data_IF_854133633926
#
_entry.id   IF_854133633926
#
_cell.length_a   1.000
_cell.length_b   1.000
_cell.length_c   1.000
_cell.angle_alpha   90.00
_cell.angle_beta   90.00
_cell.angle_gamma   90.00
#
_symmetry.space_group_name_H-M   'P 1'
#
loop_
_entity.id
_entity.type
_entity.pdbx_description
1 polymer ?
#
# COMPACT_ATOMS: atom_id res chain seq x y z
N UNK A 1 -34.97 28.88 -54.69
CA UNK A 1 -33.86 29.11 -54.17
C UNK A 1 -33.61 28.88 -53.16
N UNK A 2 -33.24 27.32 -52.88
CA UNK A 2 -32.32 26.82 -51.53
C UNK A 2 -31.68 26.00 -52.37
N UNK A 3 -29.87 25.59 -52.36
CA UNK A 3 -28.80 25.22 -52.92
C UNK A 3 -28.73 23.73 -52.70
N UNK A 4 -28.84 23.37 -53.67
CA UNK A 4 -27.92 21.63 -52.92
C UNK A 4 -26.52 22.34 -52.56
N UNK A 5 -25.82 21.21 -51.85
CA UNK A 5 -24.61 21.07 -51.69
C UNK A 5 -25.14 19.14 -51.41
N UNK A 6 -24.25 18.56 -52.93
CA UNK A 6 -23.18 17.47 -52.54
C UNK A 6 -22.08 17.56 -52.23
N UNK A 7 -21.76 16.75 -51.07
CA UNK A 7 -19.96 16.68 -50.80
C UNK A 7 -19.99 14.85 -50.59
N UNK A 8 -20.00 14.46 -51.47
CA UNK A 8 -18.34 13.15 -51.94
C UNK A 8 -18.05 12.46 -50.36
N UNK A 9 -18.58 11.31 -50.16
CA UNK A 9 -17.62 10.24 -49.32
C UNK A 9 -16.21 10.86 -49.54
N UNK A 10 -15.22 10.36 -48.18
CA UNK A 10 -14.14 9.41 -48.69
C UNK A 10 -13.64 8.74 -47.52
N UNK A 11 -14.20 7.26 -47.59
CA UNK A 11 -13.58 6.44 -46.99
C UNK A 11 -12.06 6.64 -46.99
N UNK A 12 -11.42 6.71 -46.02
CA UNK A 12 -10.20 7.44 -45.50
C UNK A 12 -9.63 6.23 -44.11
N UNK A 13 -9.90 5.30 -44.39
CA UNK A 13 -9.59 4.13 -42.92
C UNK A 13 -8.23 4.84 -42.58
N UNK A 14 -8.03 5.25 -41.53
CA UNK A 14 -7.16 5.50 -40.33
C UNK A 14 -6.96 4.39 -39.43
N UNK A 15 -6.84 3.22 -40.20
CA UNK A 15 -5.66 2.11 -39.97
C UNK A 15 -4.62 2.65 -38.86
N UNK A 16 -4.60 2.76 -37.68
CA UNK A 16 -3.64 2.46 -36.60
C UNK A 16 -4.51 3.12 -35.40
N UNK A 17 -5.78 3.28 -34.66
CA UNK A 17 -6.13 3.38 -33.60
C UNK A 17 -5.89 1.90 -32.96
N UNK A 18 -5.00 0.96 -32.59
CA UNK A 18 -5.20 -0.24 -32.13
C UNK A 18 -5.43 1.02 -30.81
N UNK A 19 -7.01 0.46 -29.93
CA UNK A 19 -7.09 1.34 -28.76
C UNK A 19 -7.18 -0.92 -28.64
N UNK A 20 -6.33 -0.85 -27.84
CA UNK A 20 -6.14 -1.84 -27.25
C UNK A 20 -6.71 -1.90 -26.09
N UNK A 21 -7.64 -2.66 -25.08
CA UNK A 21 -8.75 -3.14 -24.13
C UNK A 21 -7.17 -2.45 -22.96
N UNK A 22 -7.70 -2.02 -21.84
CA UNK A 22 -6.50 -1.74 -20.66
C UNK A 22 -6.27 -2.94 -20.15
N UNK A 23 -6.90 -4.17 -20.46
CA UNK A 23 -6.37 -5.40 -19.77
C UNK A 23 -5.58 -6.60 -21.27
N UNK A 24 -5.21 -5.59 -21.76
CA UNK A 24 -4.20 -6.58 -23.37
C UNK A 24 -2.82 -6.64 -22.43
N UNK A 25 -2.56 -7.75 -22.71
CA UNK A 25 -1.02 -8.21 -22.51
C UNK A 25 0.06 -7.67 -22.75
N UNK A 26 -0.47 -6.39 -24.16
CA UNK A 26 0.89 -5.88 -24.28
C UNK A 26 0.68 -4.69 -23.80
N UNK A 27 -0.44 -3.99 -22.73
CA UNK A 27 -0.39 -3.13 -21.92
C UNK A 27 0.65 -3.28 -20.68
N UNK A 28 -0.10 -4.38 -20.16
CA UNK A 28 0.85 -4.72 -18.94
C UNK A 28 1.95 -4.90 -18.97
N UNK A 29 2.90 -5.84 -19.94
CA UNK A 29 3.97 -5.86 -20.17
C UNK A 29 4.63 -4.51 -20.57
N UNK A 30 4.33 -3.75 -21.07
CA UNK A 30 4.98 -2.11 -20.68
C UNK A 30 4.43 -1.44 -19.96
N UNK A 31 3.55 -1.44 -18.74
CA UNK A 31 3.61 -1.25 -17.25
C UNK A 31 4.56 -1.81 -16.18
N UNK A 32 4.76 -3.22 -16.65
CA UNK A 32 5.49 -4.03 -15.82
C UNK A 32 7.13 -3.31 -16.57
N UNK A 33 7.60 -3.23 -17.76
CA UNK A 33 8.77 -2.31 -18.12
C UNK A 33 8.96 -1.04 -17.89
N UNK A 34 7.71 0.03 -17.40
CA UNK A 34 8.07 1.18 -17.21
C UNK A 34 8.12 0.97 -15.90
N UNK A 35 7.47 0.34 -15.02
CA UNK A 35 7.32 0.13 -13.20
C UNK A 35 8.79 -0.25 -13.27
N UNK A 36 9.68 -1.03 -13.67
CA UNK A 36 10.94 -1.41 -13.88
C UNK A 36 11.63 -0.24 -13.88
N UNK A 37 11.70 0.30 -15.01
CA UNK A 37 13.10 1.32 -15.27
C UNK A 37 12.27 2.21 -14.21
N UNK A 38 11.14 2.67 -13.63
CA UNK A 38 11.35 3.77 -12.40
C UNK A 38 12.11 2.94 -10.90
N UNK A 39 12.00 1.51 -10.66
CA UNK A 39 12.50 1.28 -9.78
C UNK A 39 14.02 1.39 -9.30
N UNK A 40 14.59 1.18 -10.87
CA UNK A 40 16.37 1.60 -11.34
C UNK A 40 16.20 2.78 -10.95
N UNK A 41 15.76 3.79 -11.17
CA UNK A 41 15.58 5.29 -10.89
C UNK A 41 15.66 5.29 -9.15
N UNK A 42 15.06 4.99 -8.72
CA UNK A 42 14.32 4.88 -7.14
C UNK A 42 15.84 4.15 -6.73
N UNK A 43 16.47 3.31 -6.76
CA UNK A 43 17.37 2.67 -6.22
C UNK A 43 18.67 3.64 -6.51
N UNK A 44 18.59 4.19 -7.61
CA UNK A 44 19.55 5.97 -7.30
C UNK A 44 19.88 6.30 -6.20
N UNK A 45 18.72 7.01 -5.71
CA UNK A 45 18.35 8.07 -4.93
C UNK A 45 18.75 7.72 -3.52
N UNK A 46 19.49 8.96 -2.81
CA UNK A 46 20.11 8.62 -1.78
C UNK A 46 19.01 8.20 -0.50
N UNK A 47 17.82 8.47 -0.13
CA UNK A 47 16.68 7.81 0.66
C UNK A 47 16.88 6.33 0.13
N UNK A 48 16.82 5.39 -1.06
CA UNK A 48 16.63 4.18 -1.48
C UNK A 48 17.97 3.61 -0.76
N UNK A 49 19.26 4.27 -1.08
CA UNK A 49 20.75 3.25 -0.23
C UNK A 49 20.45 2.88 1.22
N UNK A 50 20.24 4.79 1.56
CA UNK A 50 20.22 4.55 3.09
C UNK A 50 19.15 3.85 3.41
N UNK A 51 17.95 3.68 3.33
CA UNK A 51 16.96 2.72 3.93
C UNK A 51 17.04 1.20 3.44
N UNK A 52 17.72 0.99 2.35
CA UNK A 52 18.25 -0.39 1.75
C UNK A 52 19.25 -1.03 2.62
N UNK A 53 20.22 0.02 2.58
CA UNK A 53 21.38 -0.48 3.49
C UNK A 53 21.32 -0.83 5.25
N UNK A 54 19.96 0.48 6.07
CA UNK A 54 19.55 0.11 6.85
C UNK A 54 18.25 -1.27 7.21
N UNK A 55 17.85 -1.45 6.22
CA UNK A 55 17.30 -2.59 6.11
C UNK A 55 18.05 -4.09 6.18
N UNK A 56 19.07 -4.10 4.89
CA UNK A 56 20.18 -4.98 4.77
C UNK A 56 20.96 -5.44 6.24
N UNK A 57 21.37 -4.60 6.89
CA UNK A 57 22.66 -4.53 7.70
C UNK A 57 22.15 -4.11 8.85
N UNK A 58 21.87 -5.49 9.79
CA UNK A 58 21.78 -5.57 11.28
C UNK A 58 22.75 -4.44 12.39
N UNK A 59 23.74 -4.37 11.66
CA UNK A 59 25.08 -3.64 12.53
C UNK A 59 24.63 -1.97 12.22
N UNK A 60 23.86 -1.45 11.63
CA UNK A 60 23.28 -0.17 11.65
C UNK A 60 22.22 0.38 12.28
N UNK A 61 22.36 1.08 13.35
CA UNK A 61 21.80 1.24 14.22
C UNK A 61 20.65 2.64 13.93
N UNK A 62 19.57 2.32 14.25
CA UNK A 62 17.98 2.70 14.03
C UNK A 62 18.73 4.47 14.06
N UNK A 63 18.95 5.34 15.19
CA UNK A 63 19.11 6.99 15.48
C UNK A 63 20.04 7.08 14.16
N UNK A 64 21.41 6.15 13.73
CA UNK A 64 21.90 6.54 12.63
C UNK A 64 21.54 7.08 11.58
N UNK A 65 20.38 6.02 10.79
CA UNK A 65 19.51 5.63 9.97
C UNK A 65 18.78 7.17 9.92
N UNK A 66 18.23 7.62 11.22
CA UNK A 66 17.14 8.88 11.61
C UNK A 66 17.92 10.06 11.30
N UNK A 67 18.89 10.03 11.79
CA UNK A 67 20.31 11.23 12.17
C UNK A 67 20.22 11.61 10.03
N UNK A 68 20.64 10.17 9.34
CA UNK A 68 21.17 10.49 7.85
C UNK A 68 20.58 10.44 7.28
N UNK A 69 18.73 10.77 7.55
CA UNK A 69 17.63 10.90 7.11
C UNK A 69 17.26 12.35 7.50
N UNK A 70 17.06 12.64 8.54
CA UNK A 70 17.14 14.08 8.44
C UNK A 70 17.90 14.86 8.08
N UNK A 71 19.44 14.78 8.01
CA UNK A 71 20.64 15.09 7.13
C UNK A 71 20.19 15.55 5.51
N UNK A 72 19.74 14.58 5.08
CA UNK A 72 18.90 14.20 3.85
C UNK A 72 17.78 15.40 4.01
N UNK A 73 16.93 15.78 4.72
CA UNK A 73 15.49 16.13 4.52
C UNK A 73 16.19 18.12 4.69
N UNK A 74 17.08 18.23 5.79
CA UNK A 74 17.73 19.52 5.67
C UNK A 74 18.53 19.84 4.52
N UNK A 75 19.07 19.38 3.32
CA UNK A 75 19.84 19.35 2.56
C UNK A 75 18.46 19.84 1.39
N UNK A 76 17.36 18.66 1.31
CA UNK A 76 16.45 18.94 0.32
C UNK A 76 15.99 20.48 0.53
N UNK A 77 15.42 20.42 1.89
CA UNK A 77 14.88 22.23 2.33
C UNK A 77 15.56 23.28 1.92
N UNK A 78 16.55 22.89 2.30
CA UNK A 78 17.96 24.61 1.67
C UNK A 78 17.95 24.51 0.13
N UNK A 79 17.48 23.60 -0.26
CA UNK A 79 17.46 23.73 -2.46
C UNK A 79 16.03 23.36 -2.79
N UNK A 80 15.18 23.29 -1.93
CA UNK A 80 14.00 24.01 -1.95
C UNK A 80 12.76 22.88 -2.93
N UNK A 81 13.52 21.50 -2.25
CA UNK A 81 13.17 20.01 -2.91
C UNK A 81 12.39 19.18 -1.87
N UNK A 82 11.94 19.74 -0.78
CA UNK A 82 11.68 18.99 0.64
C UNK A 82 10.09 18.11 -0.23
N UNK A 83 9.74 18.05 -1.26
CA UNK A 83 8.49 17.53 -1.13
C UNK A 83 8.78 16.04 -2.01
N UNK A 84 9.93 16.83 -3.23
CA UNK A 84 10.01 15.18 -4.01
C UNK A 84 11.13 14.65 -2.98
N UNK A 85 11.69 15.25 -1.72
CA UNK A 85 12.36 13.91 -1.10
C UNK A 85 11.38 13.42 -0.13
N UNK A 86 10.39 14.30 0.29
CA UNK A 86 9.15 13.38 1.48
C UNK A 86 8.66 12.20 0.00
N UNK A 87 8.77 12.45 -0.99
CA UNK A 87 7.88 11.78 -2.23
C UNK A 87 8.57 10.60 -2.08
N UNK A 88 9.99 10.83 -2.62
CA UNK A 88 11.04 9.26 -2.71
C UNK A 88 11.20 8.92 -1.38
N UNK A 89 11.55 9.49 -0.31
CA UNK A 89 11.01 8.34 0.77
C UNK A 89 9.96 7.54 0.97
N UNK A 90 8.48 8.35 0.94
CA UNK A 90 7.85 7.42 0.92
C UNK A 90 7.98 6.22 -0.25
N UNK A 91 8.18 6.23 -1.10
CA UNK A 91 8.56 5.28 -2.35
C UNK A 91 9.55 4.01 -1.88
N UNK A 92 10.67 4.96 -1.39
CA UNK A 92 11.83 3.58 -0.73
C UNK A 92 11.48 2.75 -0.04
N UNK A 93 9.88 3.17 1.15
CA UNK A 93 9.79 2.48 2.30
C UNK A 93 8.83 1.62 1.34
N UNK A 94 7.98 1.87 0.84
CA UNK A 94 7.14 0.84 0.39
C UNK A 94 7.67 0.03 -0.73
N UNK A 95 8.90 0.34 -1.82
CA UNK A 95 10.04 -0.83 -2.41
C UNK A 95 10.75 -1.60 -1.47
N UNK A 96 11.41 -0.89 -0.50
CA UNK A 96 12.13 -1.79 0.61
C UNK A 96 10.87 -2.78 1.08
N UNK A 97 10.03 -2.70 1.64
CA UNK A 97 8.82 -3.37 2.48
C UNK A 97 8.50 -4.02 1.06
N UNK A 98 7.94 -4.10 0.20
CA UNK A 98 7.95 -4.86 -0.85
C UNK A 98 8.45 -6.18 -1.23
N UNK A 99 10.01 -5.78 -0.63
CA UNK A 99 11.43 -6.86 -0.92
C UNK A 99 11.58 -7.57 0.51
N UNK A 100 10.70 -7.25 1.32
CA UNK A 100 11.25 -7.68 2.86
C UNK A 100 10.08 -8.34 3.52
N UNK A 101 10.77 -9.61 3.40
CA UNK A 101 9.71 -10.94 3.94
C UNK A 101 9.00 -10.16 5.51
N UNK A 102 7.72 -10.59 5.67
CA UNK A 102 6.79 -9.88 6.72
C UNK A 102 7.58 -9.70 8.08
N UNK A 103 8.09 -10.88 8.37
CA UNK A 103 8.61 -11.10 9.82
C UNK A 103 10.08 -10.57 10.00
N UNK A 104 10.82 -9.66 8.67
CA UNK A 104 11.55 -9.05 8.83
C UNK A 104 11.51 -7.98 8.55
N UNK A 105 10.16 -7.17 8.85
CA UNK A 105 10.04 -6.03 8.22
C UNK A 105 10.16 -4.93 9.54
N UNK A 106 10.05 -5.49 10.60
CA UNK A 106 10.11 -4.45 12.07
C UNK A 106 10.35 -3.67 12.23
N UNK A 107 12.18 -4.09 11.91
CA UNK A 107 13.27 -2.59 11.80
C UNK A 107 12.66 -1.44 11.13
N UNK A 108 11.98 -1.74 9.66
CA UNK A 108 11.63 -1.00 8.80
C UNK A 108 10.27 -0.08 9.27
N UNK A 109 9.65 -0.45 10.12
CA UNK A 109 8.42 -0.06 11.06
C UNK A 109 8.73 0.58 11.92
N UNK A 110 9.73 0.09 12.54
CA UNK A 110 10.41 0.97 13.46
C UNK A 110 10.75 2.66 13.45
N UNK A 111 11.97 1.99 12.60
CA UNK A 111 12.25 3.49 11.72
C UNK A 111 11.29 4.39 11.42
N UNK A 112 10.21 3.70 10.65
CA UNK A 112 9.55 4.99 10.22
C UNK A 112 8.15 5.51 11.27
N UNK A 113 8.17 4.88 12.26
CA UNK A 113 7.49 4.52 13.46
C UNK A 113 8.19 6.09 14.62
N UNK A 114 9.38 6.01 14.39
CA UNK A 114 10.83 6.50 15.20
C UNK A 114 10.92 8.08 14.55
N UNK A 115 10.48 8.54 13.13
CA UNK A 115 10.84 9.03 12.56
C UNK A 115 9.53 10.28 12.20
N UNK A 116 8.82 9.96 12.91
CA UNK A 116 7.63 10.75 13.13
C UNK A 116 7.71 11.32 14.85
N UNK A 117 8.17 11.11 15.24
CA UNK A 117 8.55 11.25 16.56
C UNK A 117 9.49 12.51 16.48
N UNK A 118 10.49 12.98 15.20
CA UNK A 118 11.48 13.97 14.68
C UNK A 118 10.79 15.33 14.61
N UNK A 119 10.82 16.49 15.11
CA UNK A 119 10.42 17.64 14.91
C UNK A 119 12.17 18.11 14.35
N UNK A 120 11.87 18.72 12.98
CA UNK A 120 12.83 19.32 11.99
C UNK A 120 12.29 20.81 12.04
N UNK A 121 13.45 21.13 12.74
CA UNK A 121 13.47 22.57 13.17
C UNK A 121 14.17 23.90 11.74
N UNK A 122 13.25 24.49 11.08
CA UNK A 122 14.20 25.62 10.09
C UNK A 122 15.20 26.39 11.50
N UNK A 123 16.52 26.45 10.84
CA UNK A 123 17.21 27.31 11.52
C UNK A 123 17.45 28.42 11.59
N UNK A 124 16.43 29.38 10.93
CA UNK A 124 16.44 30.44 10.58
C UNK A 124 15.51 31.44 10.86
N UNK A 125 14.23 30.47 11.41
CA UNK A 125 12.90 31.03 11.53
C UNK A 125 12.68 30.43 13.25
N UNK A 126 13.30 29.33 13.44
CA UNK A 126 13.03 28.31 14.69
C UNK A 126 11.61 27.85 14.40
N UNK A 127 11.52 27.63 13.43
CA UNK A 127 9.45 27.21 13.39
C UNK A 127 9.91 25.52 12.89
N UNK A 128 9.19 24.73 12.80
CA UNK A 128 9.06 23.15 12.11
C UNK A 128 9.10 23.24 10.74
N UNK A 129 9.34 22.44 10.19
CA UNK A 129 9.44 22.53 8.78
C UNK A 129 8.11 22.08 8.10
N UNK A 130 7.43 22.76 7.60
CA UNK A 130 6.05 22.45 6.42
C UNK A 130 6.46 21.89 5.22
N UNK A 131 5.76 20.65 5.22
CA UNK A 131 5.41 20.65 3.90
C UNK A 131 4.28 21.32 2.69
N UNK A 132 4.79 21.97 1.96
CA UNK A 132 4.08 22.72 1.04
C UNK A 132 3.00 23.23 1.65
N UNK A 133 3.09 24.93 1.77
CA UNK A 133 2.70 25.94 2.51
C UNK A 133 1.69 25.64 3.65
N UNK A 134 1.97 24.64 4.29
CA UNK A 134 1.47 24.27 5.63
C UNK A 134 0.56 23.13 5.59
N UNK A 135 0.79 22.09 4.43
CA UNK A 135 -0.43 21.12 4.33
C UNK A 135 0.24 19.76 5.26
N UNK A 136 1.33 20.06 6.12
CA UNK A 136 1.56 18.70 7.33
C UNK A 136 2.77 19.50 7.58
N UNK A 137 3.18 18.97 9.62
CA UNK A 137 4.58 19.32 9.65
C UNK A 137 5.34 17.85 8.92
N UNK A 138 6.69 18.11 8.67
CA UNK A 138 7.56 17.15 8.14
C UNK A 138 7.85 15.91 8.94
N UNK A 139 7.62 14.88 8.55
CA UNK A 139 7.91 13.59 9.23
C UNK A 139 6.84 12.76 10.18
N UNK A 140 6.24 14.21 11.59
CA UNK A 140 5.45 14.24 12.14
C UNK A 140 4.27 13.60 11.50
N UNK A 141 3.49 14.32 10.37
CA UNK A 141 2.63 14.11 9.69
C UNK A 141 2.51 13.53 8.39
N UNK A 142 4.02 12.94 7.84
CA UNK A 142 3.99 12.18 6.92
C UNK A 142 3.35 12.51 5.19
N UNK A 143 3.17 13.76 5.29
CA UNK A 143 2.47 14.73 4.22
C UNK A 143 2.41 13.33 2.72
N UNK A 144 3.38 12.74 2.13
CA UNK A 144 3.91 11.97 1.41
C UNK A 144 3.30 10.59 1.16
N UNK A 145 3.08 10.26 2.31
CA UNK A 145 3.06 8.81 2.33
C UNK A 145 1.25 8.18 2.57
N UNK A 146 0.53 9.07 2.80
CA UNK A 146 -0.99 8.76 2.26
C UNK A 146 -1.47 8.66 1.22
N UNK A 147 -1.29 9.43 -0.31
CA UNK A 147 -1.33 9.59 -1.14
C UNK A 147 -0.28 8.27 -1.94
N UNK A 148 1.20 8.05 -1.84
CA UNK A 148 2.25 7.02 -2.19
C UNK A 148 1.74 5.34 -2.17
N UNK A 149 0.80 5.76 -1.08
CA UNK A 149 0.81 4.10 -0.23
C UNK A 149 -0.94 3.79 -1.37
N UNK A 150 -1.51 4.97 -1.29
CA UNK A 150 -2.86 4.70 -2.21
C UNK A 150 -2.46 4.55 -3.15
N UNK A 151 -1.56 5.17 -4.43
CA UNK A 151 -0.94 4.98 -5.97
C UNK A 151 -0.74 4.09 -6.06
N UNK A 152 -0.17 3.24 -4.76
CA UNK A 152 0.76 2.08 -5.55
C UNK A 152 -0.43 0.62 -5.19
N UNK A 153 -0.86 1.15 -4.00
CA UNK A 153 -2.16 -0.27 -3.66
C UNK A 153 -3.27 -0.26 -4.74
N UNK A 154 -3.90 0.83 -5.58
CA UNK A 154 -4.70 1.28 -6.07
C UNK A 154 -4.26 0.63 -7.74
N UNK A 155 -3.04 0.12 -7.72
CA UNK A 155 -2.27 -0.51 -8.70
C UNK A 155 -2.72 -2.33 -8.68
N UNK A 156 -3.26 -2.62 -7.87
CA UNK A 156 -3.54 -4.13 -7.74
C UNK A 156 -4.88 -4.36 -7.93
N UNK A 157 -5.09 -5.41 -8.93
CA UNK A 157 -6.73 -6.00 -8.84
C UNK A 157 -6.97 -7.09 -8.62
N UNK A 158 -7.86 -7.30 -7.60
CA UNK A 158 -8.41 -8.17 -7.06
C UNK A 158 -8.57 -9.53 -7.69
N UNK A 159 -9.39 -9.47 -8.97
CA UNK A 159 -9.79 -9.95 -9.72
C UNK A 159 -8.68 -10.71 -10.83
N UNK A 160 -7.58 -10.15 -10.77
CA UNK A 160 -6.38 -10.76 -11.50
C UNK A 160 -5.82 -12.14 -11.38
N UNK A 161 -5.91 -12.77 -12.64
CA UNK A 161 -5.32 -14.40 -12.10
C UNK A 161 -3.56 -14.73 -12.38
N UNK A 162 -3.32 -13.90 -12.99
CA UNK A 162 -2.04 -13.92 -13.82
C UNK A 162 -0.83 -13.10 -13.71
N UNK A 163 -1.23 -12.54 -12.24
CA UNK A 163 -0.08 -12.56 -11.26
C UNK A 163 1.24 -13.56 -11.58
N UNK A 164 2.47 -13.14 -11.95
CA UNK A 164 3.57 -13.82 -10.85
C UNK A 164 3.61 -14.10 -9.78
N UNK A 165 4.63 -14.55 -9.93
CA UNK A 165 5.03 -15.45 -8.09
C UNK A 165 5.59 -13.91 -7.08
N UNK A 166 6.87 -13.69 -8.22
CA UNK A 166 7.05 -12.59 -7.42
C UNK A 166 6.41 -11.07 -7.66
N UNK A 167 4.94 -11.18 -8.09
CA UNK A 167 3.62 -9.79 -8.09
C UNK A 167 3.33 -10.13 -6.61
N UNK A 168 3.06 -11.15 -6.87
CA UNK A 168 2.00 -12.28 -5.82
C UNK A 168 2.99 -11.78 -4.37
N UNK A 169 4.33 -11.88 -3.98
CA UNK A 169 4.94 -11.92 -3.09
C UNK A 169 5.40 -10.21 -2.91
N UNK A 170 5.24 -9.32 -3.99
CA UNK A 170 5.79 -8.12 -3.46
C UNK A 170 4.37 -7.50 -2.52
N UNK A 171 2.76 -8.24 -3.37
CA UNK A 171 1.72 -7.34 -2.51
C UNK A 171 1.49 -7.89 -1.40
N UNK A 172 2.08 -9.72 -1.04
CA UNK A 172 1.50 -9.91 0.01
C UNK A 172 3.14 -9.34 0.88
N UNK A 173 4.05 -8.76 1.02
CA UNK A 173 5.14 -8.22 1.88
C UNK A 173 4.55 -6.83 1.83
N UNK A 174 3.81 -6.16 0.94
CA UNK A 174 3.66 -5.13 1.34
C UNK A 174 2.73 -4.58 2.16
N UNK A 175 0.95 -5.57 1.45
CA UNK A 175 0.02 -5.88 2.11
C UNK A 175 0.38 -5.99 4.16
N UNK A 176 1.33 -7.16 4.44
CA UNK A 176 1.81 -7.16 5.83
C UNK A 176 2.25 -5.81 5.84
N UNK A 177 3.47 -5.01 5.03
CA UNK A 177 3.98 -3.84 6.40
C UNK A 177 2.83 -2.62 6.52
N UNK A 178 1.73 -2.92 5.57
CA UNK A 178 0.81 -1.57 5.70
C UNK A 178 -0.09 -2.06 7.02
N UNK A 179 -0.42 -3.70 7.30
CA UNK A 179 -1.01 -3.96 8.31
C UNK A 179 -0.63 -4.21 9.83
N UNK A 180 1.12 -4.38 9.66
CA UNK A 180 1.87 -3.53 10.30
C UNK A 180 1.92 -2.49 11.32
N UNK A 181 2.27 -1.22 10.49
CA UNK A 181 2.38 -0.03 10.37
C UNK A 181 1.01 0.30 10.97
N UNK A 182 0.03 0.48 10.16
CA UNK A 182 -1.55 0.44 11.14
C UNK A 182 -2.06 -0.55 12.39
N UNK A 183 -1.57 -1.54 12.70
CA UNK A 183 -1.66 -1.97 14.12
C UNK A 183 -0.71 -1.49 14.93
N UNK A 184 0.82 -1.18 15.12
CA UNK A 184 1.50 -0.13 15.50
C UNK A 184 0.61 1.37 15.79
N UNK A 185 -0.46 2.10 15.40
CA UNK A 185 -0.06 3.07 15.18
C UNK A 185 -1.60 3.30 15.97
N UNK A 186 -1.16 4.41 17.22
CA UNK A 186 -2.53 4.97 17.93
C UNK A 186 -3.80 4.46 17.18
N UNK A 187 -5.04 4.42 18.46
CA UNK A 187 -6.15 4.79 17.44
C UNK A 187 -6.77 6.04 17.28
N UNK A 188 -6.03 7.11 17.72
CA UNK A 188 -6.51 8.31 17.20
C UNK A 188 -5.74 8.87 16.36
N UNK A 189 -4.68 7.96 15.36
CA UNK A 189 -3.76 8.54 14.81
C UNK A 189 -4.74 8.08 13.25
N UNK A 190 -5.20 9.37 12.78
CA UNK A 190 -5.46 9.74 11.52
C UNK A 190 -4.87 9.25 10.23
N UNK A 191 -3.11 9.46 10.59
CA UNK A 191 -2.15 9.60 9.55
C UNK A 191 -2.06 8.58 9.14
N UNK A 192 -1.87 7.56 9.98
CA UNK A 192 -1.19 6.29 9.51
C UNK A 192 -2.88 4.69 9.63
N UNK A 193 -3.69 5.12 9.67
CA UNK A 193 -4.96 4.89 9.54
C UNK A 193 -5.48 3.83 7.91
N UNK A 194 -4.80 2.70 8.08
CA UNK A 194 -5.04 2.10 6.68
C UNK A 194 -6.57 1.07 6.91
N UNK A 195 -6.65 0.60 8.15
CA UNK A 195 -7.78 -0.53 8.26
C UNK A 195 -9.30 -0.05 8.04
N UNK A 196 -9.23 1.28 8.00
CA UNK A 196 -10.68 2.06 7.37
C UNK A 196 -10.85 2.16 6.08
N UNK A 197 -9.61 2.00 5.22
CA UNK A 197 -9.35 2.33 3.79
C UNK A 197 -9.34 0.40 3.11
N UNK A 198 -7.65 0.34 3.18
CA UNK A 198 -7.13 -0.63 2.62
C UNK A 198 -7.34 -1.92 2.76
N UNK A 199 -7.44 -2.38 4.09
CA UNK A 199 -8.18 -3.31 4.66
C UNK A 199 -9.53 -3.82 4.24
N UNK A 200 -10.38 -2.43 3.79
CA UNK A 200 -11.49 -2.87 3.76
C UNK A 200 -11.83 -3.31 2.32
N UNK A 201 -10.78 -2.64 1.40
CA UNK A 201 -10.90 -2.90 0.14
C UNK A 201 -10.30 -4.41 -0.29
N UNK A 202 -9.20 -4.62 0.77
CA UNK A 202 -8.74 -5.86 0.53
C UNK A 202 -10.08 -7.61 0.83
N UNK A 203 -11.14 -6.96 1.93
CA UNK A 203 -11.87 -7.58 2.05
C UNK A 203 -13.11 -7.49 0.87
N UNK A 204 -13.34 -6.41 0.24
CA UNK A 204 -14.65 -6.56 -0.34
C UNK A 204 -14.13 -7.03 -1.71
N UNK A 205 -12.44 -7.35 -2.44
CA UNK A 205 -12.09 -7.67 -3.42
C UNK A 205 -12.14 -9.29 -3.09
N UNK A 206 -11.97 -9.86 -1.98
CA UNK A 206 -11.97 -10.95 -1.63
C UNK A 206 -13.20 -11.74 -1.38
N UNK A 207 -14.33 -11.17 -0.57
CA UNK A 207 -15.64 -11.44 -0.19
C UNK A 207 -16.49 -11.04 -0.32
N UNK A 208 -16.26 -9.59 -1.26
CA UNK A 208 -17.68 -9.03 -1.52
C UNK A 208 -17.88 -8.15 -2.82
N UNK A 209 -17.54 -9.34 -3.62
CA UNK A 209 -17.60 -9.61 -5.15
C UNK A 209 -17.02 -8.18 -6.22
N UNK A 210 -15.85 -7.73 -5.55
CA UNK A 210 -15.51 -6.23 -5.81
C UNK A 210 -15.24 -6.05 -7.28
N UNK A 211 -16.21 -4.93 -7.62
CA UNK A 211 -16.17 -4.50 -9.30
C UNK A 211 -16.96 -4.90 -10.58
N UNK A 212 -16.93 -6.28 -10.65
CA UNK A 212 -17.22 -7.31 -11.33
C UNK A 212 -17.86 -8.55 -11.01
N UNK A 213 -19.00 -9.52 -11.93
CA UNK A 213 -19.22 -10.45 -10.49
C UNK A 213 -18.25 -11.45 -11.07
N UNK A 214 -17.10 -11.65 -11.43
CA UNK A 214 -16.09 -12.61 -10.74
C UNK A 214 -16.18 -13.08 -9.73
N UNK A 215 -15.09 -14.59 -9.54
CA UNK A 215 -14.97 -15.13 -8.39
C UNK A 215 -13.36 -14.56 -7.30
N UNK A 216 -13.48 -14.25 -6.50
CA UNK A 216 -12.52 -13.66 -6.36
C UNK A 216 -10.63 -14.44 -6.48
N UNK A 217 -9.72 -13.77 -6.79
CA UNK A 217 -8.72 -14.37 -7.01
C UNK A 217 -8.07 -14.70 -5.20
N UNK A 218 -6.98 -15.76 -5.65
CA UNK A 218 -6.62 -16.47 -4.62
C UNK A 218 -5.32 -15.75 -3.50
N UNK A 219 -4.63 -14.83 -4.50
CA UNK A 219 -3.70 -13.60 -4.17
C UNK A 219 -5.22 -12.41 -3.11
N UNK A 220 -6.19 -12.36 -3.60
CA UNK A 220 -6.99 -11.43 -3.14
C UNK A 220 -7.17 -12.03 -1.38
N UNK A 221 -7.52 -13.35 -1.61
CA UNK A 221 -7.99 -14.11 -0.28
C UNK A 221 -6.42 -14.14 0.59
N UNK A 222 -5.75 -14.19 0.31
CA UNK A 222 -4.46 -14.37 0.54
C UNK A 222 -4.06 -12.73 1.39
N UNK A 223 -4.17 -11.55 0.85
CA UNK A 223 -4.36 -10.25 0.84
C UNK A 223 -4.91 -9.78 2.02
N UNK A 224 -6.63 -10.63 1.83
CA UNK A 224 -7.38 -9.78 2.99
C UNK A 224 -6.93 -11.04 4.39
N UNK A 225 -6.11 -11.89 4.22
CA UNK A 225 -5.88 -13.20 5.61
C UNK A 225 -4.45 -12.38 6.24
N UNK A 226 -3.26 -11.74 5.60
CA UNK A 226 -2.47 -11.14 5.81
C UNK A 226 -3.21 -9.84 6.97
N UNK A 227 -3.61 -8.63 6.42
CA UNK A 227 -4.39 -8.26 7.60
C UNK A 227 -4.93 -8.57 8.35
N UNK A 228 -6.13 -9.70 8.77
CA UNK A 228 -6.79 -10.44 9.90
C UNK A 228 -5.05 -11.39 10.66
N UNK A 229 -4.12 -11.73 10.48
CA UNK A 229 -2.77 -12.06 10.72
C UNK A 229 -1.84 -10.64 11.69
N UNK A 230 -1.72 -9.63 10.86
CA UNK A 230 -0.96 -8.55 11.55
C UNK A 230 -2.34 -7.54 12.44
N UNK A 231 -3.63 -7.29 11.82
CA UNK A 231 -3.80 -6.16 12.34
C UNK A 231 -5.57 -6.79 12.75
N UNK A 232 -5.86 -7.63 13.15
CA UNK A 232 -6.99 -8.36 14.04
C UNK A 232 -7.45 -7.46 15.01
N UNK A 233 -6.55 -7.38 16.09
CA UNK A 233 -6.90 -6.39 17.37
C UNK A 233 -7.65 -5.16 16.91
N UNK A 234 -7.31 -4.43 15.84
CA UNK A 234 -7.55 -2.98 15.47
C UNK A 234 -8.76 -2.94 14.77
N UNK A 235 -9.00 -3.89 14.07
CA UNK A 235 -10.34 -4.76 12.88
C UNK A 235 -10.96 -4.57 13.80
N UNK A 236 -11.08 -5.63 14.96
CA UNK A 236 -12.19 -6.20 16.02
C UNK A 236 -12.66 -5.03 16.67
N UNK A 237 -11.60 -4.24 16.91
CA UNK A 237 -11.86 -3.03 17.82
C UNK A 237 -13.08 -1.84 17.09
N UNK A 238 -12.70 -1.99 15.76
CA UNK A 238 -13.43 -1.08 15.13
C UNK A 238 -14.99 -1.57 14.74
N UNK A 239 -14.50 -2.85 14.77
CA UNK A 239 -16.14 -3.74 14.22
C UNK A 239 -16.87 -3.94 15.80
N UNK A 240 -16.65 -3.62 16.78
CA UNK A 240 -17.80 -3.03 17.91
C UNK A 240 -17.57 -2.00 18.53
N UNK A 241 -17.01 -0.94 17.56
CA UNK A 241 -16.98 0.49 18.00
C UNK A 241 -18.97 1.18 17.71
N UNK A 242 -19.46 1.39 18.85
CA UNK A 242 -21.07 1.51 18.49
C UNK A 242 -21.55 2.56 17.05
N UNK A 243 -20.40 3.18 16.39
CA UNK A 243 -20.59 3.95 15.59
C UNK A 243 -20.03 3.80 14.44
N UNK A 244 -19.31 2.75 14.23
CA UNK A 244 -18.92 1.60 13.13
C UNK A 244 -19.91 1.83 11.67
N UNK A 245 -19.70 2.36 10.61
CA UNK A 245 -20.42 2.31 9.30
C UNK A 245 -20.08 1.32 8.07
N UNK A 246 -18.54 1.09 8.62
CA UNK A 246 -18.16 0.33 7.18
C UNK A 246 -17.53 -0.95 7.72
N UNK A 247 -16.96 -0.95 9.16
CA UNK A 247 -16.11 -2.35 9.68
C UNK A 247 -17.39 -2.75 11.03
N UNK A 248 -18.22 -3.18 10.58
CA UNK A 248 -19.37 -3.59 11.41
C UNK A 248 -19.53 -5.01 11.89
N UNK A 249 -19.60 -5.78 12.93
CA UNK A 249 -19.97 -6.71 13.42
C UNK A 249 -20.42 -7.41 12.61
N UNK A 250 -21.71 -7.15 11.83
CA UNK A 250 -22.20 -8.22 11.00
C UNK A 250 -21.07 -8.75 9.52
N UNK A 251 -20.21 -7.43 9.12
CA UNK A 251 -19.29 -7.64 8.07
C UNK A 251 -18.09 -8.58 8.80
N UNK A 252 -17.77 -8.04 9.55
CA UNK A 252 -16.77 -8.94 10.69
C UNK A 252 -17.55 -10.62 10.22
N UNK A 253 -18.13 -11.15 10.67
CA UNK A 253 -18.92 -12.50 10.58
C UNK A 253 -19.46 -12.93 8.99
N UNK A 254 -19.24 -11.81 8.06
CA UNK A 254 -19.57 -12.30 6.96
C UNK A 254 -18.25 -12.75 6.32
N UNK A 255 -17.03 -12.21 6.63
CA UNK A 255 -15.84 -12.09 6.05
C UNK A 255 -15.33 -13.11 7.50
N UNK A 256 -15.43 -13.89 8.23
CA UNK A 256 -15.17 -15.24 8.60
C UNK A 256 -15.63 -16.66 8.06
N UNK A 257 -17.02 -16.25 7.83
CA UNK A 257 -17.75 -17.25 6.99
C UNK A 257 -17.14 -17.56 5.40
N UNK A 258 -16.95 -16.28 4.80
CA UNK A 258 -15.65 -16.27 3.64
C UNK A 258 -14.71 -16.87 3.67
N UNK A 259 -13.98 -17.23 4.78
CA UNK A 259 -12.84 -17.30 4.89
C UNK A 259 -13.14 -19.13 4.89
N UNK A 260 -13.81 -19.38 5.98
CA UNK A 260 -14.37 -21.16 6.07
C UNK A 260 -14.78 -21.50 4.95
N UNK A 261 -15.82 -20.72 3.66
CA UNK A 261 -15.81 -21.16 2.51
C UNK A 261 -14.20 -21.25 1.80
N UNK A 262 -13.78 -20.25 1.85
CA UNK A 262 -12.25 -20.34 1.12
C UNK A 262 -11.35 -21.41 1.30
N UNK A 263 -11.35 -22.10 2.48
CA UNK A 263 -10.71 -23.14 2.75
C UNK A 263 -10.85 -24.59 2.10
N UNK A 264 -12.29 -24.45 1.78
CA UNK A 264 -12.63 -25.20 0.84
C UNK A 264 -12.24 -25.68 -0.61
N UNK A 265 -12.11 -24.14 -1.33
CA UNK A 265 -11.78 -24.17 -2.20
C UNK A 265 -10.37 -24.29 -2.53
N UNK A 266 -9.50 -23.46 -1.51
CA UNK A 266 -8.01 -23.58 -1.29
C UNK A 266 -7.08 -24.54 -1.03
N UNK A 267 -7.23 -25.81 -1.27
CA UNK A 267 -6.81 -26.73 -0.43
C UNK A 267 -5.23 -27.08 -0.78
N UNK A 268 -4.58 -26.63 -1.88
CA UNK A 268 -3.45 -26.78 -1.79
C UNK A 268 -2.29 -25.51 -1.81
N UNK A 269 -1.00 -25.72 -1.39
CA UNK A 269 0.01 -24.70 -1.14
C UNK A 269 -0.33 -24.28 -0.07
N UNK A 270 0.43 -22.79 0.41
CA UNK A 270 0.27 -21.75 1.62
C UNK A 270 -0.56 -21.11 1.81
N UNK A 271 -2.21 -21.42 1.03
CA UNK A 271 -3.08 -20.26 1.54
C UNK A 271 -3.84 -21.15 2.27
N UNK A 272 -4.25 -22.60 2.46
CA UNK A 272 -5.17 -22.86 3.41
C UNK A 272 -4.42 -23.01 4.86
N UNK A 273 -2.92 -22.72 4.78
CA UNK A 273 -2.53 -22.42 6.40
C UNK A 273 -2.63 -21.32 6.50
N UNK A 274 -2.52 -19.68 5.70
CA UNK A 274 -2.86 -18.55 5.77
C UNK A 274 -4.57 -18.31 6.68
N UNK A 275 -5.10 -18.73 5.88
CA UNK A 275 -6.23 -18.61 6.06
C UNK A 275 -6.99 -19.72 7.63
N UNK A 276 -6.26 -20.58 8.14
CA UNK A 276 -6.77 -21.44 9.02
C UNK A 276 -5.60 -20.35 10.44
N UNK A 277 -5.21 -19.50 10.00
CA UNK A 277 -4.13 -18.42 11.07
C UNK A 277 -4.65 -17.32 10.97
N UNK A 278 -5.34 -16.76 10.13
CA UNK A 278 -6.37 -15.60 10.01
C UNK A 278 -8.04 -15.68 10.95
N UNK A 279 -8.42 -17.10 10.63
CA UNK A 279 -9.38 -17.45 11.63
C UNK A 279 -9.00 -17.76 12.91
N UNK A 280 -7.87 -18.15 13.31
CA UNK A 280 -7.17 -18.32 14.68
C UNK A 280 -7.37 -17.24 15.06
N UNK A 281 -6.50 -16.29 14.58
CA UNK A 281 -6.24 -14.60 14.92
C UNK A 281 -7.94 -13.67 14.79
N UNK A 282 -8.64 -14.11 14.20
CA UNK A 282 -10.29 -13.72 14.41
C UNK A 282 -11.07 -13.96 15.40
N UNK A 283 -10.80 -15.58 16.15
CA UNK A 283 -11.28 -16.13 17.25
C UNK A 283 -10.94 -15.68 18.25
N UNK A 284 -9.19 -15.32 18.46
CA UNK A 284 -8.31 -14.86 19.61
C UNK A 284 -8.99 -13.85 20.29
N UNK A 285 -9.51 -12.40 19.04
CA UNK A 285 -9.35 -11.28 19.16
C UNK A 285 -11.40 -11.15 19.84
N UNK A 286 -11.41 -12.32 19.42
CA UNK A 286 -13.01 -12.57 20.17
C UNK A 286 -13.54 -12.70 21.60
N UNK A 287 -12.67 -13.67 21.71
CA UNK A 287 -12.42 -14.37 22.94
C UNK A 287 -11.52 -13.49 23.86
N UNK A 288 -11.05 -12.41 23.91
CA UNK A 288 -10.06 -11.81 24.55
C UNK A 288 -10.59 -10.63 25.23
N UNK A 289 -12.44 -10.21 24.96
CA UNK A 289 -13.07 -9.31 24.56
C UNK A 289 -14.25 -9.79 25.47
#
# INVERSE_FOLDING_TARGET
MSDQMMTVGSDAGSADSFDLAPDSPLTREKTRAAHASWILELEQKPEFKLLNAFSQQPDVAQDEAIHQLVDLTHRSALEEEIGNHCWMTACSFLEIAARTAPEEQSRLIDLLLSLRSVVLTDPSTNEPWTFEDGAGIVWQDLPTFGYTFADEISCFDGQEQTYTQEESQKWENLTAFLAQVDSNASASDSVLESSASWALTAFTWAFEGGGNSGEPSELAVRLACIWLVYDADKLWSKATDAGAESNTIERWNNWRQSLQGAQTRFTNGTTPMLIAHALAQMQRVQDSN
#
